data_IF_372717178101
#
_entry.id   IF_372717178101
#
_cell.length_a   1.000
_cell.length_b   1.000
_cell.length_c   1.000
_cell.angle_alpha   90.00
_cell.angle_beta   90.00
_cell.angle_gamma   90.00
#
_symmetry.space_group_name_H-M   'P 1'
#
loop_
_entity.id
_entity.type
_entity.pdbx_description
1 polymer ?
#
# COMPACT_ATOMS: atom_id res chain seq x y z
N UNK A 1 -9.17 -89.64 -41.62
CA UNK A 1 -7.89 -88.85 -41.32
C UNK A 1 -7.57 -88.32 -40.23
N UNK A 2 -6.86 -89.34 -39.34
CA UNK A 2 -5.82 -90.59 -39.74
C UNK A 2 -4.71 -89.24 -40.39
N UNK A 3 -3.20 -89.41 -39.62
CA UNK A 3 -2.51 -90.24 -38.65
C UNK A 3 -1.47 -89.25 -38.28
N UNK A 4 -0.33 -89.44 -37.53
CA UNK A 4 0.08 -90.53 -36.26
C UNK A 4 0.79 -89.62 -35.47
N UNK A 5 1.31 -90.76 -34.12
CA UNK A 5 2.41 -90.32 -33.28
C UNK A 5 3.14 -91.24 -33.75
N UNK A 6 4.87 -90.63 -33.40
CA UNK A 6 5.56 -92.30 -32.57
C UNK A 6 6.74 -90.87 -31.33
N UNK A 7 6.84 -91.91 -30.59
CA UNK A 7 7.65 -91.63 -28.81
C UNK A 7 9.04 -91.73 -28.97
N UNK A 8 9.73 -92.08 -28.20
CA UNK A 8 11.29 -91.59 -27.86
C UNK A 8 12.21 -92.23 -27.79
N UNK A 9 13.39 -91.81 -26.73
CA UNK A 9 14.73 -92.17 -26.63
C UNK A 9 16.00 -91.66 -27.55
N UNK A 10 16.85 -91.95 -26.43
CA UNK A 10 17.53 -91.23 -25.36
C UNK A 10 18.91 -90.83 -25.09
N UNK A 11 19.17 -89.67 -24.27
CA UNK A 11 20.59 -89.78 -23.59
C UNK A 11 21.76 -88.74 -23.97
N UNK A 12 22.26 -88.58 -22.63
CA UNK A 12 23.46 -88.05 -22.32
C UNK A 12 23.68 -86.90 -20.76
N UNK A 13 23.99 -88.18 -20.01
CA UNK A 13 24.90 -87.68 -18.51
C UNK A 13 26.02 -87.00 -19.10
N UNK A 14 26.70 -85.82 -18.42
CA UNK A 14 26.74 -86.01 -17.16
C UNK A 14 27.28 -85.11 -16.66
N UNK A 15 27.01 -84.43 -15.15
CA UNK A 15 28.37 -83.71 -14.09
C UNK A 15 28.30 -82.22 -14.14
N UNK A 16 27.38 -82.18 -12.78
CA UNK A 16 27.64 -80.68 -11.81
C UNK A 16 29.39 -81.15 -11.29
N UNK A 17 29.37 -80.19 -10.74
CA UNK A 17 30.13 -79.88 -9.38
C UNK A 17 29.39 -78.63 -8.73
N UNK A 18 29.50 -79.20 -7.21
CA UNK A 18 28.81 -78.20 -6.57
C UNK A 18 28.53 -76.63 -5.83
N UNK A 19 28.16 -75.74 -5.02
CA UNK A 19 27.68 -75.12 -4.06
C UNK A 19 28.30 -74.27 -4.51
N UNK A 20 28.14 -72.57 -4.30
CA UNK A 20 28.01 -71.14 -3.87
C UNK A 20 27.13 -70.23 -4.23
N UNK A 21 26.34 -70.47 -2.61
CA UNK A 21 24.82 -69.79 -2.51
C UNK A 21 25.35 -67.71 -2.36
N UNK A 22 24.36 -67.24 -3.41
CA UNK A 22 23.73 -66.04 -3.22
C UNK A 22 22.15 -65.94 -4.00
N UNK A 23 21.57 -65.78 -2.83
CA UNK A 23 19.96 -65.46 -3.09
C UNK A 23 19.71 -64.47 -4.20
N UNK A 24 19.08 -64.75 -5.52
CA UNK A 24 18.72 -63.69 -6.55
C UNK A 24 16.95 -63.99 -6.69
N UNK A 25 16.23 -63.35 -6.04
CA UNK A 25 14.69 -63.34 -6.64
C UNK A 25 14.32 -62.05 -6.47
N UNK A 26 12.92 -61.64 -6.73
CA UNK A 26 12.87 -60.93 -8.20
C UNK A 26 12.37 -59.48 -8.08
N UNK A 27 12.16 -58.55 -8.90
CA UNK A 27 12.12 -57.00 -9.03
C UNK A 27 10.54 -57.38 -8.75
N UNK A 28 9.82 -56.22 -7.31
CA UNK A 28 8.45 -55.87 -7.48
C UNK A 28 8.11 -54.89 -8.30
N UNK A 29 6.65 -54.71 -8.75
CA UNK A 29 6.39 -53.63 -9.57
C UNK A 29 6.06 -52.28 -9.24
N UNK A 30 6.39 -51.25 -10.52
CA UNK A 30 6.39 -49.82 -9.79
C UNK A 30 5.12 -49.44 -9.82
N UNK A 31 4.86 -49.54 -8.07
CA UNK A 31 3.89 -47.73 -7.92
C UNK A 31 3.82 -46.87 -8.55
N UNK A 32 3.22 -46.41 -9.24
CA UNK A 32 3.41 -45.13 -9.58
C UNK A 32 2.88 -44.16 -8.43
N UNK A 33 3.90 -43.08 -7.93
CA UNK A 33 3.50 -41.92 -7.26
C UNK A 33 3.17 -41.16 -7.77
N UNK A 34 2.19 -39.95 -7.34
CA UNK A 34 1.52 -38.94 -7.92
C UNK A 34 2.18 -37.77 -7.11
N UNK A 35 3.36 -38.00 -6.61
CA UNK A 35 4.00 -36.57 -6.79
C UNK A 35 4.65 -36.19 -7.53
N UNK A 36 4.48 -35.15 -8.08
CA UNK A 36 4.64 -34.45 -9.63
C UNK A 36 5.64 -33.43 -8.81
N UNK A 37 6.64 -33.74 -8.91
CA UNK A 37 7.79 -32.32 -8.83
C UNK A 37 7.40 -30.96 -7.88
N UNK A 38 8.03 -31.60 -6.88
CA UNK A 38 8.57 -30.52 -5.80
C UNK A 38 9.77 -29.70 -6.37
N UNK A 39 9.86 -28.57 -7.73
CA UNK A 39 10.57 -27.74 -8.07
C UNK A 39 11.35 -27.33 -6.37
N UNK A 40 12.16 -27.42 -6.27
CA UNK A 40 13.01 -27.17 -4.68
C UNK A 40 14.19 -25.59 -5.41
N UNK A 41 14.71 -26.26 -6.73
CA UNK A 41 15.73 -25.07 -7.39
C UNK A 41 14.74 -24.42 -8.48
N UNK A 42 13.91 -22.84 -7.62
CA UNK A 42 13.97 -22.02 -8.29
C UNK A 42 14.30 -20.81 -7.51
N UNK A 43 15.35 -19.93 -8.00
CA UNK A 43 15.90 -18.81 -7.76
C UNK A 43 14.89 -17.93 -7.48
N UNK A 44 14.78 -17.28 -6.15
CA UNK A 44 13.65 -16.01 -6.18
C UNK A 44 14.37 -15.09 -6.99
N UNK A 45 13.28 -14.52 -7.96
CA UNK A 45 13.52 -13.18 -8.41
C UNK A 45 11.98 -12.79 -8.08
N UNK A 46 11.96 -12.87 -6.91
CA UNK A 46 11.15 -11.83 -6.85
C UNK A 46 11.41 -10.01 -6.07
N UNK A 47 11.18 -9.67 -7.33
CA UNK A 47 11.49 -8.02 -7.11
C UNK A 47 11.32 -7.04 -6.48
N UNK A 48 10.73 -7.69 -5.06
CA UNK A 48 9.88 -6.61 -4.40
C UNK A 48 10.43 -7.21 -3.02
N UNK A 49 11.32 -6.72 -2.96
CA UNK A 49 12.17 -6.01 -1.89
C UNK A 49 12.07 -4.56 -1.55
N UNK A 50 10.80 -4.70 -0.72
CA UNK A 50 10.03 -3.58 -0.29
C UNK A 50 10.93 -3.64 0.72
N UNK A 51 12.19 -2.72 1.25
CA UNK A 51 13.06 -2.11 1.50
C UNK A 51 12.35 -1.18 3.07
N UNK A 52 12.62 -2.60 4.20
CA UNK A 52 11.18 -1.85 5.46
C UNK A 52 12.26 -0.67 6.22
N UNK A 53 11.35 0.53 6.32
CA UNK A 53 11.78 1.72 7.14
C UNK A 53 11.94 0.74 8.82
N UNK A 54 13.47 1.08 8.85
CA UNK A 54 13.90 0.73 10.30
C UNK A 54 13.54 2.03 11.45
N UNK A 55 12.40 1.71 12.03
CA UNK A 55 12.37 2.48 13.38
C UNK A 55 13.17 2.51 14.54
N UNK A 56 14.11 2.99 14.61
CA UNK A 56 14.97 2.64 16.20
C UNK A 56 14.63 2.95 17.92
N UNK A 57 14.78 1.38 18.35
CA UNK A 57 14.87 1.92 19.51
C UNK A 57 16.57 1.36 20.47
N UNK A 58 16.49 2.26 21.45
CA UNK A 58 18.00 2.43 21.52
C UNK A 58 18.60 1.13 22.55
N UNK A 59 19.89 1.25 22.03
CA UNK A 59 20.22 -0.07 22.84
C UNK A 59 22.27 -0.23 22.30
N UNK A 60 23.07 0.68 22.74
CA UNK A 60 24.50 0.65 22.64
C UNK A 60 25.23 -0.80 23.96
N UNK A 61 25.69 -1.63 23.02
CA UNK A 61 27.22 -1.62 22.49
C UNK A 61 27.65 -2.57 21.51
N UNK A 62 28.80 -2.84 21.31
CA UNK A 62 29.74 -3.86 21.24
C UNK A 62 29.66 -4.45 19.59
N UNK A 63 31.22 -4.24 19.01
CA UNK A 63 31.84 -5.16 17.80
C UNK A 63 31.78 -6.12 17.93
N UNK A 64 31.57 -7.52 17.35
CA UNK A 64 32.30 -8.32 16.82
C UNK A 64 31.62 -9.35 15.63
N UNK A 65 32.74 -9.64 14.67
CA UNK A 65 32.37 -10.39 13.70
C UNK A 65 31.94 -11.93 13.33
N UNK A 66 31.41 -12.23 12.23
CA UNK A 66 31.10 -13.12 11.21
C UNK A 66 29.89 -14.22 11.67
N UNK A 67 29.30 -14.11 10.67
CA UNK A 67 28.95 -15.51 9.59
C UNK A 67 27.92 -16.80 10.89
N UNK A 68 26.48 -15.95 11.34
CA UNK A 68 25.65 -17.11 11.47
C UNK A 68 24.14 -16.58 10.61
N UNK A 69 23.62 -17.54 9.87
CA UNK A 69 21.87 -16.86 9.80
C UNK A 69 21.28 -16.99 10.89
N UNK A 70 20.68 -15.61 11.04
CA UNK A 70 20.03 -15.56 12.26
C UNK A 70 18.48 -15.49 12.19
N UNK A 71 18.28 -16.50 12.76
CA UNK A 71 16.82 -17.04 12.87
C UNK A 71 15.44 -16.16 12.96
N UNK A 72 14.83 -16.07 11.46
CA UNK A 72 13.47 -15.22 10.81
C UNK A 72 12.56 -15.68 12.04
N UNK A 73 12.48 -14.83 13.32
CA UNK A 73 11.59 -14.68 14.47
C UNK A 73 12.19 -14.26 15.85
N UNK A 74 11.50 -13.49 16.41
CA UNK A 74 11.69 -13.15 17.91
C UNK A 74 12.98 -12.46 18.52
N UNK A 75 12.62 -10.73 17.37
CA UNK A 75 13.37 -9.60 18.07
C UNK A 75 12.65 -8.22 17.31
N UNK A 76 12.64 -8.49 16.34
CA UNK A 76 12.49 -7.23 15.30
C UNK A 76 10.61 -6.83 14.70
N UNK A 77 10.25 -7.82 15.36
CA UNK A 77 8.47 -7.94 14.83
C UNK A 77 8.18 -5.87 15.34
N UNK A 78 6.88 -5.35 14.60
CA UNK A 78 6.10 -4.54 15.03
C UNK A 78 5.24 -4.76 16.36
N UNK A 79 5.08 -3.43 17.29
CA UNK A 79 4.13 -3.96 18.47
C UNK A 79 2.65 -2.85 17.74
N UNK A 80 1.57 -3.27 18.34
CA UNK A 80 0.09 -3.45 17.81
C UNK A 80 0.12 -1.92 17.71
N UNK A 81 0.69 -0.86 18.27
CA UNK A 81 0.65 0.63 18.39
C UNK A 81 1.66 0.90 17.17
N UNK A 82 2.58 0.80 17.21
CA UNK A 82 3.45 1.04 15.83
C UNK A 82 2.91 0.45 14.37
N UNK A 83 2.06 -0.52 14.39
CA UNK A 83 1.51 -0.82 13.30
C UNK A 83 0.46 -0.49 13.04
N UNK A 84 -0.42 0.33 14.22
CA UNK A 84 -1.66 1.43 13.97
C UNK A 84 -0.86 2.59 13.02
N UNK A 85 0.42 3.02 13.89
CA UNK A 85 1.05 3.64 12.97
C UNK A 85 0.86 4.02 11.76
N UNK A 86 1.84 2.85 11.25
CA UNK A 86 2.42 2.49 9.83
C UNK A 86 0.91 2.36 9.08
N UNK A 87 -0.41 1.75 9.09
CA UNK A 87 -1.50 1.50 8.72
C UNK A 87 -2.34 3.05 8.45
N UNK A 88 -2.00 4.25 10.31
CA UNK A 88 -2.61 5.47 9.52
C UNK A 88 -1.59 5.88 8.46
N UNK A 89 -0.08 6.26 8.33
CA UNK A 89 0.37 6.31 7.31
C UNK A 89 0.43 5.99 6.04
N UNK A 90 0.10 5.07 6.08
CA UNK A 90 0.27 4.47 4.10
C UNK A 90 -1.21 4.81 3.67
N UNK A 91 -2.58 4.95 4.94
CA UNK A 91 -3.45 5.75 3.88
C UNK A 91 -3.66 7.22 4.27
N UNK A 92 -3.01 7.76 4.90
CA UNK A 92 -3.04 9.46 5.11
C UNK A 92 -2.22 9.39 4.21
N UNK A 93 -1.86 9.85 2.74
CA UNK A 93 -1.43 10.20 1.80
C UNK A 93 -2.86 11.75 0.77
N UNK A 94 -1.75 11.76 -0.63
CA UNK A 94 -2.31 13.09 -1.13
C UNK A 94 -4.06 12.96 -1.43
N UNK A 95 -4.36 11.38 -1.41
CA UNK A 95 -5.62 10.83 -1.45
C UNK A 95 -6.66 11.97 -0.35
N UNK A 96 -6.05 11.91 0.60
CA UNK A 96 -7.04 12.55 2.17
C UNK A 96 -6.97 14.17 1.41
N UNK A 97 -5.88 14.68 0.86
CA UNK A 97 -6.13 16.06 0.26
C UNK A 97 -6.49 16.52 -0.56
N UNK A 98 -7.61 15.65 -1.35
CA UNK A 98 -8.23 16.02 -2.50
C UNK A 98 -9.81 15.65 -2.44
N UNK A 99 -10.07 14.92 -1.04
CA UNK A 99 -11.59 14.65 -0.94
C UNK A 99 -12.27 15.62 -0.83
N UNK A 100 -11.48 16.91 -0.23
CA UNK A 100 -12.84 17.96 -0.45
C UNK A 100 -13.14 18.45 -1.58
N UNK A 101 -12.45 18.14 -2.69
CA UNK A 101 -12.87 18.27 -4.49
C UNK A 101 -13.88 17.24 -4.64
N UNK A 102 -13.49 16.00 -3.80
CA UNK A 102 -14.32 14.65 -4.09
C UNK A 102 -15.56 14.95 -3.92
N UNK A 103 -15.77 15.24 -2.25
CA UNK A 103 -16.89 15.74 -1.38
C UNK A 103 -18.06 16.69 -2.48
N UNK A 104 -17.43 17.86 -2.88
CA UNK A 104 -17.77 18.87 -4.41
C UNK A 104 -18.38 18.29 -5.24
N UNK A 105 -17.91 17.28 -5.67
CA UNK A 105 -18.65 16.41 -7.05
C UNK A 105 -19.69 15.34 -6.63
N UNK A 106 -19.77 15.10 -5.80
CA UNK A 106 -20.47 13.94 -5.50
C UNK A 106 -21.71 15.02 -4.53
N UNK A 107 -21.70 16.30 -3.68
CA UNK A 107 -22.91 17.07 -3.06
C UNK A 107 -22.64 17.02 -1.42
N UNK A 108 -22.90 17.58 -0.72
CA UNK A 108 -22.39 18.13 0.72
C UNK A 108 -23.21 16.87 1.80
N UNK A 109 -24.20 16.08 1.19
CA UNK A 109 -24.78 14.91 2.00
C UNK A 109 -24.60 13.37 1.58
N UNK A 110 -24.57 13.56 -0.23
CA UNK A 110 -24.35 12.38 -0.74
C UNK A 110 -22.26 11.67 -0.83
N UNK A 111 -21.67 13.09 -0.93
CA UNK A 111 -20.15 12.66 -0.55
C UNK A 111 -19.91 12.18 0.71
N UNK A 112 -20.40 12.40 2.19
CA UNK A 112 -20.10 12.03 2.98
C UNK A 112 -20.70 10.39 2.97
N UNK A 113 -21.81 10.36 2.84
CA UNK A 113 -22.33 9.14 2.75
C UNK A 113 -21.87 7.70 1.94
N UNK A 114 -21.24 8.20 1.18
CA UNK A 114 -20.99 7.19 -0.14
C UNK A 114 -19.27 6.98 0.47
N UNK A 115 -18.40 8.15 0.91
CA UNK A 115 -17.07 7.45 1.53
C UNK A 115 -17.61 6.73 3.13
N UNK A 116 -18.39 6.83 3.37
CA UNK A 116 -18.55 6.08 4.79
C UNK A 116 -18.62 4.39 4.15
N UNK A 117 -19.43 4.60 2.71
CA UNK A 117 -19.99 3.03 2.01
C UNK A 117 -18.90 2.72 1.43
N UNK A 118 -17.85 3.19 0.96
CA UNK A 118 -16.71 2.85 -0.08
C UNK A 118 -15.62 2.42 1.23
N UNK A 119 -15.54 3.32 2.32
CA UNK A 119 -14.90 2.76 3.36
C UNK A 119 -15.18 1.07 4.51
N UNK A 120 -16.42 1.43 4.14
CA UNK A 120 -16.97 0.22 5.02
C UNK A 120 -16.63 -1.46 4.13
N UNK A 121 -16.78 -0.77 2.54
CA UNK A 121 -16.43 -2.23 1.43
C UNK A 121 -14.85 -2.04 1.44
N UNK A 122 -14.09 -1.22 1.72
CA UNK A 122 -12.92 -1.68 1.83
C UNK A 122 -12.07 -2.19 3.15
N UNK A 123 -12.65 -1.83 4.18
CA UNK A 123 -12.65 -3.02 5.13
C UNK A 123 -13.36 -4.01 5.37
N UNK A 124 -14.13 -3.98 4.89
CA UNK A 124 -14.47 -5.90 4.49
C UNK A 124 -13.62 -6.50 3.63
N UNK A 125 -13.22 -5.73 2.68
CA UNK A 125 -12.73 -6.49 1.38
C UNK A 125 -11.36 -6.69 2.01
N UNK A 126 -10.38 -6.00 2.97
CA UNK A 126 -9.07 -6.23 3.59
C UNK A 126 -9.04 -7.16 5.13
N UNK A 127 -10.28 -7.36 5.08
CA UNK A 127 -10.50 -8.30 6.17
C UNK A 127 -10.62 -9.67 6.16
N UNK A 128 -11.59 -9.78 4.57
CA UNK A 128 -11.54 -11.08 4.23
C UNK A 128 -10.13 -11.43 3.69
N UNK A 129 -9.92 -10.72 3.11
CA UNK A 129 -7.74 -10.91 2.41
C UNK A 129 -7.14 -11.19 3.52
N UNK A 130 -7.14 -10.96 4.86
CA UNK A 130 -6.17 -11.04 5.95
C UNK A 130 -6.92 -12.52 6.32
N UNK A 131 -8.01 -12.78 6.29
CA UNK A 131 -8.41 -14.11 6.73
C UNK A 131 -8.37 -15.15 5.92
N UNK A 132 -7.94 -15.02 4.35
CA UNK A 132 -7.54 -15.74 3.90
C UNK A 132 -6.34 -15.79 3.63
N UNK A 133 -5.62 -14.75 3.35
CA UNK A 133 -4.23 -15.26 3.82
C UNK A 133 -3.49 -15.83 5.49
N UNK A 134 -4.10 -15.64 6.13
CA UNK A 134 -4.40 -16.67 7.75
C UNK A 134 -4.52 -18.04 7.26
N UNK A 135 -5.36 -18.17 6.77
CA UNK A 135 -5.71 -19.62 6.06
C UNK A 135 -4.51 -20.05 5.32
N UNK A 136 -4.32 -19.30 4.39
CA UNK A 136 -3.43 -20.23 3.55
C UNK A 136 -1.72 -20.50 4.40
N UNK A 137 -1.68 -19.71 5.52
CA UNK A 137 0.06 -19.59 5.71
C UNK A 137 -0.82 -21.02 7.02
N UNK A 138 -1.54 -21.02 7.74
CA UNK A 138 -2.10 -22.67 8.60
C UNK A 138 -2.49 -23.47 7.24
N UNK A 139 -2.44 -23.37 6.42
CA UNK A 139 -3.05 -24.88 5.60
C UNK A 139 -1.59 -24.97 5.04
N UNK A 140 -1.03 -24.24 4.81
CA UNK A 140 0.18 -24.92 3.53
C UNK A 140 1.70 -24.43 4.46
N UNK A 141 1.61 -24.70 6.22
CA UNK A 141 2.68 -24.23 7.21
C UNK A 141 3.86 -23.10 6.76
N UNK A 142 3.28 -22.16 5.98
CA UNK A 142 4.18 -21.08 5.61
C UNK A 142 4.17 -19.76 6.68
N UNK A 143 4.87 -19.08 6.73
CA UNK A 143 5.77 -17.86 7.65
C UNK A 143 4.76 -16.96 7.63
N UNK A 144 4.32 -16.59 6.17
CA UNK A 144 3.73 -15.37 5.94
C UNK A 144 3.32 -16.01 4.42
N UNK A 145 2.16 -15.19 3.60
CA UNK A 145 1.88 -15.08 2.32
C UNK A 145 1.89 -13.71 1.63
N UNK A 146 2.31 -13.27 0.36
CA UNK A 146 2.14 -12.26 -0.33
C UNK A 146 0.68 -12.01 -1.22
N UNK A 147 0.37 -11.19 -1.76
CA UNK A 147 -0.96 -10.66 -2.28
C UNK A 147 -0.82 -11.48 -3.86
N UNK A 148 -0.17 -11.71 -4.06
CA UNK A 148 0.36 -12.78 -5.45
C UNK A 148 -0.02 -14.22 -5.15
N UNK A 149 0.74 -14.46 -4.09
CA UNK A 149 0.82 -16.05 -3.50
C UNK A 149 -1.02 -16.41 -2.71
N UNK A 150 -1.46 -15.51 -2.28
CA UNK A 150 -2.90 -15.65 -1.55
C UNK A 150 -3.87 -15.76 -2.97
N UNK A 151 -3.77 -14.78 -3.69
CA UNK A 151 -4.48 -15.37 -4.76
C UNK A 151 -4.05 -16.73 -5.46
N UNK A 152 -3.05 -16.84 -6.09
CA UNK A 152 -2.66 -18.26 -6.52
C UNK A 152 -3.42 -19.25 -5.45
N UNK A 153 -2.87 -19.47 -4.35
CA UNK A 153 -3.48 -20.65 -3.36
C UNK A 153 -4.67 -20.77 -3.35
N UNK A 154 -5.57 -19.18 -3.62
CA UNK A 154 -7.33 -19.36 -3.60
C UNK A 154 -7.80 -19.64 -4.99
N UNK A 155 -6.85 -19.77 -6.01
CA UNK A 155 -7.39 -20.10 -7.49
C UNK A 155 -7.29 -21.78 -7.13
N UNK A 156 -5.89 -22.13 -6.85
CA UNK A 156 -5.79 -23.81 -6.61
C UNK A 156 -6.69 -24.23 -5.98
N UNK A 157 -7.28 -23.75 -4.61
CA UNK A 157 -8.63 -24.01 -4.04
C UNK A 157 -9.45 -24.31 -5.08
N UNK A 158 -9.72 -23.98 -6.05
CA UNK A 158 -10.93 -23.42 -6.62
C UNK A 158 -11.43 -24.96 -7.23
N UNK A 159 -12.94 -25.22 -6.47
CA UNK A 159 -13.22 -26.37 -7.49
C UNK A 159 -13.42 -26.20 -8.84
N UNK A 160 -13.51 -24.98 -9.58
CA UNK A 160 -13.26 -24.72 -10.93
C UNK A 160 -11.77 -25.47 -11.47
N UNK A 161 -11.83 -26.17 -12.54
CA UNK A 161 -10.41 -26.93 -13.26
C UNK A 161 -9.68 -26.22 -14.03
N UNK A 162 -10.75 -24.91 -14.35
CA UNK A 162 -10.01 -23.80 -15.69
C UNK A 162 -8.96 -22.74 -14.30
N UNK A 163 -9.97 -22.32 -13.75
CA UNK A 163 -9.32 -21.48 -12.75
C UNK A 163 -7.74 -22.42 -11.73
N UNK A 164 -8.29 -23.16 -11.40
CA UNK A 164 -6.54 -24.36 -10.43
C UNK A 164 -6.06 -24.47 -11.75
N UNK A 165 -6.41 -25.05 -13.14
CA UNK A 165 -5.21 -24.88 -13.98
C UNK A 165 -4.17 -23.31 -14.13
N UNK A 166 -5.20 -22.68 -14.19
CA UNK A 166 -4.58 -21.18 -14.36
C UNK A 166 -3.95 -20.08 -13.38
N UNK A 167 -3.97 -20.72 -11.88
CA UNK A 167 -3.82 -20.48 -10.69
C UNK A 167 -2.54 -19.40 -10.98
N UNK A 168 -1.40 -20.06 -11.40
CA UNK A 168 -0.71 -18.72 -11.90
C UNK A 168 -0.57 -17.65 -12.75
N UNK A 169 -2.06 -17.29 -13.56
CA UNK A 169 -2.23 -16.37 -14.13
C UNK A 169 -2.51 -15.26 -13.03
N UNK A 170 -3.46 -15.43 -12.02
CA UNK A 170 -4.49 -15.13 -10.98
C UNK A 170 -2.82 -14.21 -10.05
N UNK A 171 -1.95 -14.82 -10.04
CA UNK A 171 -0.71 -14.26 -9.50
C UNK A 171 0.05 -13.31 -10.19
N UNK A 172 0.15 -13.05 -11.45
CA UNK A 172 0.93 -12.22 -12.28
C UNK A 172 -0.52 -11.25 -12.74
N UNK A 173 -1.56 -11.48 -12.47
CA UNK A 173 -3.04 -10.61 -12.70
C UNK A 173 -2.81 -9.37 -12.00
N UNK A 174 -2.73 -10.16 -10.41
CA UNK A 174 -2.57 -9.19 -9.44
C UNK A 174 -1.39 -8.53 -9.01
N UNK A 175 -0.34 -9.21 -8.93
CA UNK A 175 0.87 -8.14 -9.37
C UNK A 175 1.12 -7.21 -10.17
N UNK A 176 1.00 -7.59 -11.34
CA UNK A 176 0.46 -6.77 -12.41
C UNK A 176 -0.44 -5.27 -11.96
N UNK A 177 -1.94 -5.20 -11.17
CA UNK A 177 -2.75 -4.19 -11.26
C UNK A 177 -1.80 -3.75 -9.47
N UNK A 178 -1.09 -3.85 -8.92
CA UNK A 178 -0.34 -3.54 -8.04
C UNK A 178 0.20 -2.82 -8.27
N UNK A 179 1.33 -2.86 -9.81
CA UNK A 179 2.68 -2.30 -9.88
C UNK A 179 1.77 -0.96 -10.57
N UNK A 180 0.69 -0.96 -10.82
CA UNK A 180 0.04 -0.41 -12.02
C UNK A 180 -0.20 1.16 -10.79
N UNK A 181 -0.95 0.69 -10.37
CA UNK A 181 -1.38 1.14 -8.90
C UNK A 181 -0.27 1.79 -7.89
N UNK A 182 0.95 1.09 -8.15
CA UNK A 182 2.06 1.90 -7.24
C UNK A 182 2.68 2.83 -7.92
N UNK A 183 2.82 2.82 -9.46
CA UNK A 183 3.02 3.66 -10.44
C UNK A 183 2.37 4.93 -10.45
N UNK A 184 1.19 5.17 -10.19
CA UNK A 184 0.11 5.43 -10.11
C UNK A 184 0.10 6.44 -9.16
N UNK A 185 0.59 6.13 -8.03
CA UNK A 185 0.48 6.97 -6.58
C UNK A 185 2.00 7.72 -6.79
N UNK A 186 3.16 7.12 -7.35
CA UNK A 186 4.11 7.92 -7.98
C UNK A 186 4.15 9.07 -8.80
N UNK A 187 3.15 8.70 -9.87
CA UNK A 187 2.52 10.27 -10.63
C UNK A 187 1.96 11.09 -9.78
N UNK A 188 0.93 10.64 -8.69
CA UNK A 188 0.01 11.42 -8.16
C UNK A 188 0.96 12.29 -7.30
N UNK A 189 2.17 11.56 -6.21
CA UNK A 189 2.88 12.63 -5.59
C UNK A 189 4.10 13.80 -6.41
N UNK A 190 4.43 13.50 -7.30
CA UNK A 190 4.72 14.09 -8.21
C UNK A 190 4.34 15.60 -8.82
N UNK A 191 2.98 15.07 -9.17
CA UNK A 191 1.96 16.56 -9.86
C UNK A 191 1.60 17.07 -8.21
N UNK A 192 1.46 16.47 -7.19
CA UNK A 192 1.08 17.44 -5.79
C UNK A 192 2.30 18.16 -5.65
N UNK A 193 3.52 17.61 -5.56
CA UNK A 193 4.80 18.18 -4.81
C UNK A 193 5.12 19.42 -5.78
N UNK A 194 5.33 18.98 -7.27
CA UNK A 194 5.13 20.27 -8.28
C UNK A 194 4.03 21.52 -8.14
N UNK A 195 2.93 20.97 -7.67
CA UNK A 195 1.85 22.13 -7.60
C UNK A 195 2.20 23.05 -6.21
N UNK A 196 2.32 22.22 -5.30
CA UNK A 196 2.40 23.12 -3.84
C UNK A 196 3.39 24.08 -4.07
N UNK A 197 4.90 23.09 -4.66
CA UNK A 197 6.05 23.90 -4.85
C UNK A 197 6.12 25.16 -5.86
N UNK A 198 5.43 24.76 -6.61
CA UNK A 198 4.99 26.11 -7.31
C UNK A 198 4.09 27.38 -6.71
N UNK A 199 3.24 26.69 -5.90
CA UNK A 199 2.76 27.62 -5.20
C UNK A 199 3.64 28.59 -3.99
N UNK A 200 4.72 27.70 -3.32
CA UNK A 200 5.67 28.45 -2.86
C UNK A 200 6.67 29.40 -3.50
N UNK A 201 6.58 29.10 -4.08
CA UNK A 201 7.78 30.07 -5.37
C UNK A 201 6.89 31.25 -5.67
N UNK A 202 5.74 31.11 -6.23
CA UNK A 202 4.82 32.04 -6.24
C UNK A 202 4.57 33.23 -5.69
N UNK A 203 4.15 32.43 -4.28
CA UNK A 203 4.19 33.16 -2.78
C UNK A 203 5.44 33.87 -2.64
N UNK A 204 6.49 33.40 -2.74
CA UNK A 204 7.71 33.83 -2.52
C UNK A 204 8.37 35.33 -3.49
N UNK A 205 8.07 35.06 -4.74
CA UNK A 205 8.82 35.76 -5.32
C UNK A 205 7.61 36.57 -5.96
N UNK A 206 6.30 36.49 -5.36
CA UNK A 206 5.13 37.51 -5.23
C UNK A 206 5.76 38.86 -3.74
N UNK A 207 6.61 38.43 -2.82
CA UNK A 207 6.53 39.27 -2.01
C UNK A 207 7.32 40.58 -2.08
N UNK A 208 6.61 41.70 -3.17
CA UNK A 208 7.49 42.94 -2.99
C UNK A 208 6.05 43.61 -1.95
N UNK A 209 7.07 43.04 -0.68
CA UNK A 209 6.78 44.34 0.60
C UNK A 209 5.46 45.20 0.37
N UNK A 210 3.88 45.10 0.52
CA UNK A 210 2.97 45.15 0.96
C UNK A 210 1.93 44.63 0.73
N UNK A 211 1.67 44.09 1.84
CA UNK A 211 -0.01 43.05 2.62
C UNK A 211 -0.90 44.25 2.86
N UNK A 212 -0.80 45.69 2.50
CA UNK A 212 -1.12 46.70 3.33
C UNK A 212 -2.35 46.87 2.80
N UNK A 213 -2.65 46.79 0.95
CA UNK A 213 -3.71 46.85 0.36
C UNK A 213 -4.68 45.51 -0.23
N UNK A 214 -5.99 46.03 -0.25
CA UNK A 214 -6.56 44.52 -0.75
C UNK A 214 -6.70 44.37 -2.53
N UNK A 215 -5.64 44.51 -2.79
CA UNK A 215 -5.35 44.20 -4.23
C UNK A 215 -4.53 43.29 -4.29
N UNK A 216 -5.01 42.10 -4.97
CA UNK A 216 -4.64 40.88 -4.78
C UNK A 216 -3.25 40.78 -5.94
N UNK A 217 -2.20 40.17 -5.25
CA UNK A 217 -0.81 40.06 -5.41
C UNK A 217 -1.00 39.28 -6.19
N UNK A 218 -0.22 40.10 -7.89
CA UNK A 218 -0.19 39.39 -9.03
C UNK A 218 0.56 38.61 -9.44
N UNK A 219 0.41 37.45 -9.17
CA UNK A 219 0.79 36.29 -9.11
C UNK A 219 2.11 36.02 -10.40
N UNK A 220 3.14 36.57 -10.74
CA UNK A 220 3.89 36.67 -11.73
C UNK A 220 3.68 35.40 -12.15
N UNK A 221 3.67 35.20 -13.74
CA UNK A 221 3.52 33.28 -13.92
C UNK A 221 5.29 33.06 -14.02
N UNK A 222 5.77 32.40 -13.05
CA UNK A 222 6.95 31.85 -13.39
C UNK A 222 6.59 30.47 -13.28
N UNK A 223 6.65 29.89 -14.55
CA UNK A 223 6.70 28.80 -15.48
C UNK A 223 5.17 28.24 -15.08
N UNK A 224 4.83 27.10 -16.07
CA UNK A 224 4.05 25.86 -16.03
C UNK A 224 4.61 24.95 -15.00
N UNK A 225 3.50 24.17 -14.64
CA UNK A 225 3.57 23.14 -13.59
C UNK A 225 4.30 22.10 -13.84
N UNK A 226 4.30 21.89 -15.55
CA UNK A 226 5.40 20.37 -16.05
C UNK A 226 7.18 21.19 -15.64
N UNK A 227 6.97 22.27 -16.00
CA UNK A 227 8.95 22.61 -15.70
C UNK A 227 9.26 22.64 -14.04
N UNK A 228 8.31 22.66 -13.19
CA UNK A 228 8.88 21.73 -11.68
C UNK A 228 9.06 20.34 -11.78
N UNK A 229 7.98 19.74 -12.20
CA UNK A 229 7.93 18.40 -12.71
C UNK A 229 9.11 17.79 -13.14
N UNK A 230 9.88 18.41 -14.12
CA UNK A 230 11.11 18.20 -14.96
C UNK A 230 12.47 18.43 -14.03
N UNK A 231 11.72 19.43 -13.16
CA UNK A 231 13.42 19.74 -12.44
C UNK A 231 13.36 19.05 -11.25
N UNK A 232 12.71 18.42 -10.81
CA UNK A 232 12.17 17.68 -9.85
C UNK A 232 13.09 16.03 -10.24
N UNK A 233 12.47 15.92 -10.97
CA UNK A 233 12.78 14.42 -11.69
C UNK A 233 14.65 13.82 -11.34
N UNK A 234 15.25 14.88 -11.66
CA UNK A 234 16.95 14.25 -11.51
C UNK A 234 17.36 14.23 -9.85
N UNK A 235 16.57 15.03 -8.98
CA UNK A 235 16.61 15.01 -7.31
C UNK A 235 15.78 13.85 -7.01
N UNK A 236 14.44 13.52 -7.49
CA UNK A 236 13.58 12.32 -7.14
C UNK A 236 14.94 11.17 -7.56
N UNK A 237 15.24 11.04 -9.03
CA UNK A 237 16.07 9.92 -9.61
C UNK A 237 17.02 9.60 -8.63
N UNK A 238 17.76 10.73 -8.03
CA UNK A 238 19.08 10.63 -7.09
C UNK A 238 18.62 10.24 -5.71
N UNK A 239 17.42 10.89 -5.52
CA UNK A 239 16.57 9.97 -4.04
C UNK A 239 17.10 8.09 -4.48
N UNK A 240 16.00 7.68 -5.46
CA UNK A 240 15.94 6.34 -5.61
C UNK A 240 17.09 5.29 -5.67
N UNK A 241 18.46 6.41 -5.68
CA UNK A 241 19.59 5.37 -6.03
C UNK A 241 20.61 5.76 -4.60
N UNK A 242 19.79 6.23 -3.16
CA UNK A 242 20.01 6.19 -2.09
C UNK A 242 19.63 5.13 -1.45
N UNK A 243 20.98 3.92 -1.93
CA UNK A 243 20.73 2.00 -1.31
C UNK A 243 20.89 2.60 0.32
N UNK A 244 20.88 3.29 1.46
CA UNK A 244 20.96 3.60 2.82
C UNK A 244 20.19 4.27 3.40
N UNK A 245 19.20 3.18 3.33
CA UNK A 245 17.77 3.34 4.23
C UNK A 245 17.69 3.94 5.67
N UNK A 246 19.14 3.31 5.93
CA UNK A 246 19.36 4.08 7.84
C UNK A 246 18.76 5.69 7.53
N UNK A 247 19.83 5.73 6.56
CA UNK A 247 19.50 7.42 6.54
C UNK A 247 18.08 8.26 6.01
N UNK A 248 16.97 7.61 5.61
CA UNK A 248 16.12 7.51 5.17
C UNK A 248 14.79 7.46 6.30
N UNK A 249 15.08 6.56 7.59
CA UNK A 249 14.52 6.66 8.55
C UNK A 249 14.47 7.40 9.16
N UNK A 250 15.37 8.38 9.33
CA UNK A 250 15.51 9.58 10.34
C UNK A 250 14.37 10.83 9.85
N UNK A 251 14.87 11.09 8.05
CA UNK A 251 13.95 11.71 7.37
C UNK A 251 12.13 11.71 7.34
N UNK A 252 12.16 10.10 7.22
CA UNK A 252 10.45 9.57 7.31
C UNK A 252 9.82 9.97 8.72
N UNK A 253 10.60 10.34 10.31
CA UNK A 253 10.46 10.34 11.05
C UNK A 253 10.00 11.70 11.66
N UNK A 254 10.38 12.84 10.47
CA UNK A 254 10.88 14.29 10.59
C UNK A 254 9.48 14.31 9.59
N UNK A 255 8.88 13.32 8.68
CA UNK A 255 8.38 13.64 7.72
C UNK A 255 6.35 13.23 8.28
N UNK A 256 6.78 12.46 9.21
CA UNK A 256 5.50 11.81 9.91
C UNK A 256 5.35 12.86 10.95
N UNK A 257 6.24 13.84 11.86
CA UNK A 257 5.89 14.55 12.42
C UNK A 257 4.90 15.71 11.43
N UNK A 258 5.95 16.82 10.52
CA UNK A 258 5.36 17.31 9.60
C UNK A 258 4.02 17.02 8.72
N UNK A 259 3.52 15.92 8.58
CA UNK A 259 2.42 15.40 8.37
C UNK A 259 1.25 15.63 9.03
N UNK A 260 1.73 15.10 10.44
CA UNK A 260 0.47 15.44 11.81
C UNK A 260 0.58 16.98 11.64
N UNK A 261 1.31 17.38 11.94
CA UNK A 261 1.52 19.21 11.97
C UNK A 261 0.81 19.78 11.17
N UNK A 262 1.04 19.63 9.54
CA UNK A 262 0.26 19.91 8.51
C UNK A 262 -1.54 19.28 8.63
N UNK A 263 -1.65 18.58 9.07
CA UNK A 263 -2.96 18.17 9.22
C UNK A 263 -4.08 19.13 10.72
N UNK A 264 -2.80 19.07 11.50
CA UNK A 264 -3.83 20.26 12.42
C UNK A 264 -4.08 21.15 12.43
N UNK A 265 -2.44 21.73 11.30
CA UNK A 265 -2.85 23.25 11.09
C UNK A 265 -3.64 23.62 9.94
N UNK A 266 -5.02 22.17 8.93
CA UNK A 266 -5.84 22.38 7.96
C UNK A 266 -6.55 22.35 9.02
N UNK A 267 -7.14 21.80 9.86
CA UNK A 267 -8.40 21.26 10.69
C UNK A 267 -8.17 22.86 11.29
N UNK A 268 -7.19 23.41 11.95
CA UNK A 268 -7.49 24.88 12.54
C UNK A 268 -8.05 25.82 11.48
N UNK A 269 -7.37 26.03 10.52
CA UNK A 269 -7.66 26.54 9.25
C UNK A 269 -9.52 26.67 9.01
N UNK A 270 -9.52 25.28 8.72
CA UNK A 270 -10.83 24.47 8.43
C UNK A 270 -11.94 25.48 9.22
N UNK A 271 -11.76 24.86 10.47
CA UNK A 271 -12.73 25.01 11.71
C UNK A 271 -12.76 26.79 11.70
N UNK A 272 -12.63 27.88 11.52
CA UNK A 272 -12.30 29.09 11.70
C UNK A 272 -13.99 29.81 11.42
N UNK A 273 -14.15 30.16 9.87
CA UNK A 273 -14.74 30.40 9.28
C UNK A 273 -15.98 29.62 8.29
N UNK A 274 -16.56 28.33 9.07
CA UNK A 274 -17.49 27.52 8.53
C UNK A 274 -18.87 28.49 8.06
N UNK A 275 -18.82 28.14 6.77
CA UNK A 275 -20.31 29.22 6.34
C UNK A 275 -21.77 27.79 6.22
N UNK A 276 -22.73 28.49 6.04
CA UNK A 276 -24.01 28.04 6.25
C UNK A 276 -23.84 26.93 5.17
N UNK A 277 -24.24 25.77 5.82
CA UNK A 277 -24.27 24.08 4.41
C UNK A 277 -25.79 24.16 4.00
N UNK A 278 -26.86 25.16 4.38
CA UNK A 278 -27.99 25.45 3.08
C UNK A 278 -27.37 25.71 2.24
N UNK A 279 -26.17 26.83 2.02
CA UNK A 279 -25.77 27.31 0.52
C UNK A 279 -25.03 26.26 -0.19
N UNK A 280 -24.96 24.81 -0.22
CA UNK A 280 -24.47 23.88 -1.01
C UNK A 280 -25.08 22.60 -1.35
N UNK A 281 -25.10 22.45 -2.53
CA UNK A 281 -25.85 21.27 -3.17
C UNK A 281 -25.96 20.00 -2.72
N UNK A 282 -26.81 19.50 -1.92
CA UNK A 282 -26.87 18.00 -0.93
C UNK A 282 -26.33 16.72 -1.81
N UNK A 283 -26.88 17.24 -2.98
CA UNK A 283 -26.32 16.16 -4.36
C UNK A 283 -26.12 16.81 -5.81
N UNK A 284 -24.37 16.55 -5.95
CA UNK A 284 -23.99 17.22 -6.99
C UNK A 284 -24.73 16.41 -8.39
N UNK A 285 -24.75 16.65 -9.24
CA UNK A 285 -24.62 15.81 -11.02
C UNK A 285 -24.14 14.43 -10.75
N UNK A 286 -24.60 13.90 -11.39
CA UNK A 286 -24.73 12.21 -11.44
C UNK A 286 -22.79 12.01 -12.69
N UNK A 287 -23.05 13.23 -13.58
CA UNK A 287 -21.78 13.25 -14.35
C UNK A 287 -20.45 13.29 -13.67
N UNK A 288 -20.58 14.12 -12.39
CA UNK A 288 -19.32 14.24 -11.87
C UNK A 288 -18.84 13.42 -10.34
N UNK A 289 -20.35 12.11 -10.46
CA UNK A 289 -19.88 10.92 -9.23
C UNK A 289 -18.86 10.20 -9.64
N UNK A 290 -18.97 9.75 -10.82
CA UNK A 290 -17.29 9.04 -10.95
C UNK A 290 -15.59 9.28 -10.96
N UNK A 291 -16.09 11.04 -10.97
CA UNK A 291 -14.77 11.72 -10.39
C UNK A 291 -14.68 11.41 -8.97
N UNK A 292 -15.63 11.79 -8.02
CA UNK A 292 -15.93 11.53 -6.60
C UNK A 292 -15.61 10.03 -5.88
N UNK A 293 -15.63 9.25 -6.96
CA UNK A 293 -16.08 7.76 -7.13
C UNK A 293 -14.15 7.50 -6.91
N UNK A 294 -13.53 7.71 -8.29
CA UNK A 294 -12.30 7.73 -8.77
C UNK A 294 -11.35 8.26 -7.38
N UNK A 295 -11.70 9.23 -6.94
CA UNK A 295 -10.44 10.30 -5.79
C UNK A 295 -11.09 9.32 -4.01
N UNK A 296 -12.30 9.25 -4.05
CA UNK A 296 -12.92 8.49 -2.64
C UNK A 296 -12.18 6.65 -2.71
N UNK A 297 -11.74 6.12 -3.69
CA UNK A 297 -11.29 4.80 -3.93
C UNK A 297 -9.52 5.22 -3.52
N UNK A 298 -9.26 6.02 -4.27
CA UNK A 298 -7.60 6.64 -4.48
C UNK A 298 -7.44 6.40 -2.73
N UNK A 299 -8.42 7.16 -2.27
CA UNK A 299 -8.20 7.46 -0.82
C UNK A 299 -7.74 6.50 0.13
N UNK A 300 -9.36 5.66 -0.08
CA UNK A 300 -9.21 4.24 1.14
C UNK A 300 -8.27 3.59 -0.41
N UNK A 301 -7.29 3.56 -0.65
CA UNK A 301 -6.55 2.46 -0.87
C UNK A 301 -4.83 2.73 0.16
N UNK A 302 -5.12 1.81 0.93
CA UNK A 302 -4.07 1.56 1.40
C UNK A 302 -4.08 -0.13 1.59
N UNK A 303 -4.58 -0.75 0.37
CA UNK A 303 -4.61 -2.34 0.34
C UNK A 303 -3.65 -3.05 0.66
N UNK A 304 -2.96 -2.48 -0.39
CA UNK A 304 -1.31 -2.96 -0.95
C UNK A 304 -0.49 -3.07 0.26
N UNK A 305 -0.46 -2.10 1.69
CA UNK A 305 0.23 -2.82 2.90
C UNK A 305 -0.23 -2.99 3.51
N UNK A 306 -1.97 -4.15 3.74
CA UNK A 306 -2.13 -4.87 4.81
C UNK A 306 -1.02 -6.06 5.33
N UNK A 307 -1.33 -7.08 4.65
CA UNK A 307 -0.55 -8.38 3.85
C UNK A 307 1.26 -8.10 4.63
N UNK A 308 1.93 -6.93 4.43
CA UNK A 308 3.07 -6.79 4.60
C UNK A 308 3.36 -6.06 5.96
N UNK A 309 1.81 -5.86 6.22
CA UNK A 309 2.02 -4.94 7.80
C UNK A 309 1.50 -6.08 8.93
N UNK A 310 0.71 -6.96 8.31
CA UNK A 310 0.06 -7.88 9.24
C UNK A 310 1.44 -9.11 9.28
N UNK A 311 2.10 -9.23 8.40
CA UNK A 311 3.14 -10.38 8.43
C UNK A 311 4.65 -9.50 9.20
N UNK A 312 4.38 -8.74 9.64
CA UNK A 312 5.42 -7.86 10.39
C UNK A 312 5.36 -7.85 11.65
N UNK A 313 3.71 -7.88 12.31
CA UNK A 313 3.51 -8.21 13.95
C UNK A 313 3.97 -9.02 14.36
N UNK A 314 4.33 -8.66 16.26
CA UNK A 314 4.77 -9.57 17.32
C UNK A 314 3.26 -10.44 17.48
N UNK A 315 2.20 -10.00 17.23
CA UNK A 315 1.53 -10.80 17.08
C UNK A 315 -0.35 -10.96 16.23
N UNK A 316 -0.38 -11.56 14.93
CA UNK A 316 -0.73 -10.96 13.73
C UNK A 316 -2.37 -11.58 14.37
N UNK A 317 -2.20 -12.63 15.06
CA UNK A 317 -3.64 -12.67 15.84
C UNK A 317 -4.50 -11.40 16.20
N UNK A 318 -3.65 -10.12 16.50
CA UNK A 318 -4.25 -9.24 16.74
C UNK A 318 -4.51 -7.95 15.68
N UNK A 319 -4.11 -8.45 14.74
CA UNK A 319 -3.73 -7.17 13.51
C UNK A 319 -5.28 -7.36 13.12
N UNK A 320 -6.15 -7.89 12.95
CA UNK A 320 -7.76 -7.34 12.81
C UNK A 320 -9.07 -6.94 13.42
N UNK A 321 -8.15 -6.37 14.80
CA UNK A 321 -8.60 -5.28 15.75
C UNK A 321 -8.19 -4.12 15.16
N UNK A 322 -6.62 -4.03 15.18
CA UNK A 322 -5.83 -2.92 14.71
C UNK A 322 -6.37 -2.60 13.72
N UNK A 323 -6.70 -3.37 12.51
CA UNK A 323 -7.38 -3.07 10.92
C UNK A 323 -9.05 -2.33 10.98
N UNK A 324 -9.55 -2.92 11.83
CA UNK A 324 -10.52 -2.57 11.70
C UNK A 324 -11.00 -0.98 13.14
N UNK A 325 -10.04 -0.61 13.80
CA UNK A 325 -9.47 0.50 14.51
C UNK A 325 -9.00 1.75 14.09
N UNK A 326 -7.86 1.18 13.36
CA UNK A 326 -7.24 1.98 12.66
C UNK A 326 -8.26 2.66 11.07
N UNK A 327 -8.82 1.78 10.23
CA UNK A 327 -9.61 1.74 9.25
C UNK A 327 -10.69 3.05 9.67
N UNK A 328 -11.37 2.44 10.85
CA UNK A 328 -12.03 3.50 11.29
C UNK A 328 -11.84 4.83 11.35
N UNK A 329 -10.96 5.17 11.80
CA UNK A 329 -10.48 6.06 12.63
C UNK A 329 -10.15 6.99 10.99
N UNK A 330 -9.74 6.13 10.11
CA UNK A 330 -9.41 7.25 8.77
C UNK A 330 -10.54 7.03 8.14
N UNK A 331 -11.57 6.26 8.01
CA UNK A 331 -12.84 7.29 7.90
C UNK A 331 -13.57 7.85 8.17
N UNK A 332 -13.37 7.92 9.43
CA UNK A 332 -13.93 9.29 10.16
C UNK A 332 -13.02 10.53 9.63
N UNK A 333 -11.89 10.53 9.61
CA UNK A 333 -10.94 11.57 9.41
C UNK A 333 -10.73 11.87 7.51
N UNK A 334 -11.67 11.19 6.85
CA UNK A 334 -12.06 11.18 5.54
C UNK A 334 -13.20 11.80 5.39
N UNK A 335 -13.77 11.65 5.74
CA UNK A 335 -15.59 12.39 6.37
C UNK A 335 -15.36 13.68 7.02
N UNK A 336 -14.69 13.69 7.94
CA UNK A 336 -14.64 14.63 8.66
C UNK A 336 -13.61 16.21 7.75
N UNK A 337 -13.00 15.68 6.92
CA UNK A 337 -11.89 16.61 6.21
C UNK A 337 -12.83 17.16 4.90
N UNK A 338 -13.25 15.71 4.10
CA UNK A 338 -14.00 15.74 3.14
C UNK A 338 -15.46 17.16 3.01
N UNK A 339 -16.05 16.93 3.88
CA UNK A 339 -16.63 17.36 4.53
C UNK A 339 -16.89 19.10 4.63
N UNK A 340 -15.86 19.37 5.52
CA UNK A 340 -15.37 20.74 6.31
C UNK A 340 -14.66 21.06 5.34
N UNK A 341 -14.16 20.84 4.77
CA UNK A 341 -12.98 21.47 3.74
C UNK A 341 -13.84 21.46 2.71
N UNK A 342 -15.01 20.68 1.78
CA UNK A 342 -16.10 21.56 0.76
C UNK A 342 -16.90 22.21 1.91
N UNK A 343 -17.28 22.65 2.39
CA UNK A 343 -17.88 23.45 3.17
C UNK A 343 -17.19 24.87 3.74
N UNK A 344 -16.09 24.89 3.73
CA UNK A 344 -15.07 25.84 3.94
C UNK A 344 -14.65 26.61 2.54
N UNK A 345 -15.02 25.89 1.56
CA UNK A 345 -14.21 26.62 0.29
C UNK A 345 -14.72 26.33 -0.70
N UNK A 346 -16.22 25.79 -0.80
CA UNK A 346 -17.38 25.83 -2.02
C UNK A 346 -17.12 25.41 -2.96
N UNK A 347 -17.41 26.35 -4.13
CA UNK A 347 -17.02 26.35 -5.67
C UNK A 347 -15.72 26.43 -5.48
N UNK A 348 -15.21 27.18 -5.07
CA UNK A 348 -14.01 27.84 -5.24
C UNK A 348 -12.23 26.46 -4.38
N UNK A 349 -13.03 25.45 -4.11
CA UNK A 349 -12.09 24.10 -4.13
C UNK A 349 -11.35 23.68 -5.35
N UNK A 350 -9.89 23.43 -5.04
CA UNK A 350 -9.05 22.93 -6.25
C UNK A 350 -8.07 21.65 -5.75
N UNK A 351 -7.56 21.02 -6.65
CA UNK A 351 -7.42 19.59 -6.51
C UNK A 351 -6.61 19.15 -5.33
N UNK A 352 -6.14 19.97 -4.67
CA UNK A 352 -5.95 19.53 -3.34
C UNK A 352 -5.85 20.32 -2.81
N UNK A 353 -6.56 20.77 -1.19
CA UNK A 353 -6.81 21.63 -0.13
C UNK A 353 -5.69 22.34 0.28
N UNK A 354 -4.53 22.17 -0.14
CA UNK A 354 -3.48 22.90 0.01
C UNK A 354 -3.10 24.02 -0.89
N UNK A 355 -3.81 23.87 -1.81
CA UNK A 355 -3.81 24.81 -2.84
C UNK A 355 -4.66 26.28 -2.41
N UNK A 356 -6.11 25.61 -1.77
CA UNK A 356 -7.21 26.35 -0.81
C UNK A 356 -6.11 27.67 0.25
N UNK A 357 -4.78 27.23 0.60
CA UNK A 357 -4.49 28.26 2.07
C UNK A 357 -4.55 29.33 1.49
N UNK A 358 -4.13 30.42 2.63
CA UNK A 358 -4.08 31.86 1.90
C UNK A 358 -2.64 31.83 1.18
N UNK A 359 -1.66 32.91 0.34
CA UNK A 359 -0.37 32.81 0.06
C UNK A 359 0.30 34.21 1.17
N UNK A 360 -0.59 34.65 1.86
CA UNK A 360 0.30 35.61 2.30
C UNK A 360 0.26 35.05 3.75
N UNK A 361 1.74 35.11 4.25
CA UNK A 361 1.82 34.49 5.53
C UNK A 361 2.44 36.08 6.15
N UNK A 362 2.20 36.76 7.49
CA UNK A 362 2.24 37.45 8.28
C UNK A 362 3.48 36.87 9.35
N UNK A 363 4.88 36.90 9.51
CA UNK A 363 5.38 37.03 10.66
C UNK A 363 5.26 37.89 11.63
N UNK A 364 4.25 37.92 12.21
CA UNK A 364 4.01 38.71 13.52
C UNK A 364 5.74 39.23 13.99
N UNK A 365 5.64 40.04 15.16
CA UNK A 365 6.97 40.56 15.75
C UNK A 365 7.63 39.52 17.01
N UNK A 366 6.65 39.07 17.34
CA UNK A 366 7.00 37.79 17.77
C UNK A 366 7.13 36.42 17.48
N UNK A 367 7.34 36.27 16.08
CA UNK A 367 8.09 35.18 15.60
C UNK A 367 6.91 34.17 15.49
N UNK A 368 5.93 34.40 15.55
CA UNK A 368 4.24 33.68 15.24
C UNK A 368 4.10 33.85 13.46
N UNK A 369 3.45 32.37 13.31
CA UNK A 369 3.41 32.74 11.92
C UNK A 369 1.61 33.04 11.68
N UNK A 370 1.05 33.93 11.03
CA UNK A 370 -0.24 34.28 11.14
C UNK A 370 -0.40 34.27 9.57
N UNK A 371 -1.58 33.91 8.77
CA UNK A 371 -2.44 34.56 7.87
C UNK A 371 -3.37 35.39 8.20
N UNK A 372 -3.33 36.04 7.36
CA UNK A 372 -4.54 37.39 7.43
C UNK A 372 -5.95 36.51 7.56
N UNK A 373 -6.39 36.75 8.68
CA UNK A 373 -7.28 36.00 9.20
C UNK A 373 -7.24 35.40 11.02
N UNK A 374 -5.96 35.11 11.26
CA UNK A 374 -5.38 34.81 12.64
C UNK A 374 -5.88 35.65 14.24
N UNK A 375 -5.42 36.65 13.37
CA UNK A 375 -6.01 37.83 14.25
C UNK A 375 -7.05 38.82 13.95
N UNK A 376 -8.51 38.18 14.15
CA UNK A 376 -9.38 39.17 13.98
C UNK A 376 -10.31 39.46 15.39
N UNK A 377 -9.69 40.21 16.54
CA UNK A 377 -9.77 40.48 17.54
C UNK A 377 -9.08 40.94 18.15
N UNK A 378 -8.24 42.52 18.31
CA UNK A 378 -8.55 43.32 18.99
C UNK A 378 -8.90 45.07 18.33
#
# INVERSE_FOLDING_TARGET
MAASAPEPTPGLELKTPATGGLSTAPVPPVTMSTQRLRNEDYRDYSSTDVSPEESPSEGLNNFSSSGSYQRFGESNGTTWFQTLIHLLKSNIGTGLLGLPLAVRNAGILMGPLSLLVIGLVAVHCMGILVKCAHHFCHRLNKPFVDYGDTVMYGLEASPISWLRNNARWGRHTVDFFLIVTQLGFCCVYFVFLADNFKQVIEAANGTTTNCHNNETVILTPTMDSRLYMLAFLPFLVLLVFVRNLRALSIFSLLANITMVVSLVMIYQFIVQDIPDPSLLPLVASWQTYPLFFGTAVFAFEGIGMVLPLENKMKDPGKFSFILYGGMAIITVLYISLGSLGYLQFGAKIQGSITLNLPNCWYVGEDGTLGAPGFFKNE
#
